data_IF_234347911338
#
_entry.id   IF_234347911338
#
_cell.length_a   1.000
_cell.length_b   1.000
_cell.length_c   1.000
_cell.angle_alpha   90.00
_cell.angle_beta   90.00
_cell.angle_gamma   90.00
#
_symmetry.space_group_name_H-M   'P 1'
#
loop_
_entity.id
_entity.type
_entity.pdbx_description
1 polymer ?
#
# COMPACT_ATOMS: atom_id res chain seq x y z
N UNK A 1 2.91 -11.56 -23.52
CA UNK A 1 2.92 -11.07 -22.08
C UNK A 1 3.12 -12.96 -21.40
N UNK A 2 3.33 -13.53 -20.46
CA UNK A 2 3.68 -14.57 -19.45
C UNK A 2 2.44 -15.11 -19.94
N UNK A 3 2.14 -16.50 -20.98
CA UNK A 3 1.32 -17.26 -21.08
C UNK A 3 -0.36 -16.54 -22.26
N UNK A 4 0.19 -16.17 -23.55
CA UNK A 4 -0.96 -15.50 -24.27
C UNK A 4 -1.83 -14.15 -23.96
N UNK A 5 -1.65 -13.55 -22.36
CA UNK A 5 -2.56 -13.00 -22.04
C UNK A 5 -1.82 -11.15 -21.94
N UNK A 6 -2.89 -10.37 -22.84
CA UNK A 6 -3.07 -8.72 -22.72
C UNK A 6 -3.03 -8.21 -21.74
N UNK A 7 -1.78 -7.17 -21.71
CA UNK A 7 -1.55 -6.81 -20.40
C UNK A 7 -1.86 -4.81 -21.05
N UNK A 8 -2.71 -4.07 -20.34
CA UNK A 8 -2.16 -2.74 -20.34
C UNK A 8 -1.04 -1.66 -19.58
N UNK A 9 -0.22 -1.57 -20.39
CA UNK A 9 0.93 -1.06 -19.58
C UNK A 9 1.13 0.43 -19.30
N UNK A 10 0.63 0.91 -17.99
CA UNK A 10 0.42 2.90 -18.02
C UNK A 10 2.03 3.38 -17.98
N UNK A 11 2.42 4.15 -18.95
CA UNK A 11 3.09 4.89 -19.54
C UNK A 11 3.07 6.22 -19.36
N UNK A 12 2.50 6.82 -18.92
CA UNK A 12 2.30 8.43 -18.50
C UNK A 12 1.74 8.70 -17.23
N UNK A 13 2.68 9.70 -16.66
CA UNK A 13 1.77 10.45 -15.54
C UNK A 13 0.82 10.65 -15.05
N UNK A 14 0.11 10.98 -16.06
CA UNK A 14 -1.42 11.01 -16.03
C UNK A 14 -2.35 10.16 -15.86
N UNK A 15 -2.03 8.90 -16.62
CA UNK A 15 -2.62 7.43 -16.48
C UNK A 15 -1.94 7.04 -15.05
N UNK A 16 -1.19 6.78 -14.49
CA UNK A 16 -0.77 6.39 -13.41
C UNK A 16 -1.48 7.30 -12.04
N UNK A 17 -1.74 8.32 -12.12
CA UNK A 17 -2.24 9.29 -11.62
C UNK A 17 -3.78 8.69 -11.31
N UNK A 18 -4.07 8.35 -12.61
CA UNK A 18 -5.69 7.85 -12.66
C UNK A 18 -5.97 7.05 -12.01
N UNK A 19 -5.04 5.78 -11.99
CA UNK A 19 -5.00 4.38 -11.77
C UNK A 19 -4.88 4.04 -10.52
N UNK A 20 -3.67 4.93 -9.84
CA UNK A 20 -3.41 4.90 -8.67
C UNK A 20 -4.02 5.61 -7.52
N UNK A 21 -4.37 6.63 -7.74
CA UNK A 21 -5.01 8.11 -7.09
C UNK A 21 -6.55 8.13 -7.35
N UNK A 22 -6.57 8.55 -8.13
CA UNK A 22 -7.76 9.26 -8.81
C UNK A 22 -8.95 8.25 -8.94
N UNK A 23 -9.13 7.33 -9.61
CA UNK A 23 -9.93 6.39 -9.71
C UNK A 23 -9.37 4.94 -8.85
N UNK A 24 -8.19 4.83 -8.35
CA UNK A 24 -8.12 3.51 -7.24
C UNK A 24 -8.46 3.04 -6.64
N UNK A 25 -9.73 2.86 -6.38
CA UNK A 25 -11.02 1.88 -5.72
C UNK A 25 -11.80 1.30 -7.14
N UNK A 26 -11.67 1.73 -8.55
CA UNK A 26 -11.86 1.05 -10.13
C UNK A 26 -11.37 0.14 -9.75
N UNK A 27 -10.20 -0.44 -9.42
CA UNK A 27 -8.96 -1.30 -9.63
C UNK A 27 -8.60 -2.28 -8.67
N UNK A 28 -8.29 -3.56 -8.85
CA UNK A 28 -7.77 -4.25 -8.68
C UNK A 28 -6.50 -4.88 -8.38
N UNK A 29 -5.69 -4.96 -7.64
CA UNK A 29 -4.48 -5.54 -7.65
C UNK A 29 -4.29 -6.81 -8.55
N UNK A 30 -3.71 -6.69 -9.64
CA UNK A 30 -3.43 -8.38 -10.01
C UNK A 30 -3.11 -9.42 -9.42
N UNK A 31 -3.84 -10.47 -9.69
CA UNK A 31 -3.34 -12.27 -9.09
C UNK A 31 -2.04 -12.12 -8.35
N UNK A 32 -1.09 -12.38 -8.82
CA UNK A 32 0.34 -12.32 -8.94
C UNK A 32 0.90 -11.45 -7.60
N UNK A 33 0.09 -10.10 -8.01
CA UNK A 33 1.25 -8.90 -6.65
C UNK A 33 -0.29 -9.24 -5.53
N UNK A 34 -1.37 -10.22 -5.46
CA UNK A 34 -1.94 -10.68 -4.64
C UNK A 34 -1.68 -11.10 -3.84
N UNK A 35 -0.96 -12.27 -4.72
CA UNK A 35 -0.40 -13.91 -3.79
C UNK A 35 0.60 -13.90 -3.68
N UNK A 36 1.80 -12.40 -3.68
CA UNK A 36 2.95 -12.34 -2.95
C UNK A 36 2.79 -11.35 -2.03
N UNK A 37 1.71 -10.32 -2.11
CA UNK A 37 1.82 -9.61 -0.86
C UNK A 37 1.15 -10.31 0.23
N UNK A 38 -0.28 -11.56 0.17
CA UNK A 38 -0.90 -12.33 0.93
C UNK A 38 0.09 -13.38 1.52
N UNK A 39 1.30 -14.14 0.93
CA UNK A 39 2.09 -14.26 1.89
C UNK A 39 3.18 -13.54 2.78
N UNK A 40 3.45 -12.52 2.56
CA UNK A 40 3.83 -11.59 3.47
C UNK A 40 3.16 -11.26 4.76
N UNK A 41 1.96 -10.63 3.90
CA UNK A 41 1.35 -9.62 5.11
C UNK A 41 -0.05 -10.33 5.75
N UNK A 42 -0.53 -11.71 4.91
CA UNK A 42 -1.97 -11.95 5.18
C UNK A 42 -3.32 -11.12 5.04
N UNK A 43 -4.14 -11.11 5.09
CA UNK A 43 -5.50 -10.79 5.17
C UNK A 43 -5.83 -9.01 5.71
N UNK A 44 -4.47 -8.10 5.56
CA UNK A 44 -3.99 -6.32 5.83
C UNK A 44 -4.48 -5.95 5.15
N UNK A 45 -3.92 -4.53 5.41
CA UNK A 45 -4.52 -3.41 4.86
C UNK A 45 -3.60 -3.34 3.27
N UNK A 46 -2.63 -4.09 2.86
CA UNK A 46 -1.67 -4.18 1.95
C UNK A 46 -2.62 -4.86 0.97
N UNK A 47 -3.80 -6.02 1.09
CA UNK A 47 -4.43 -7.05 0.53
C UNK A 47 -5.85 -6.69 0.33
N UNK A 48 -6.28 -6.04 1.08
CA UNK A 48 -7.56 -5.67 1.13
C UNK A 48 -8.03 -4.92 -0.35
N UNK A 49 -9.24 -4.77 -0.51
CA UNK A 49 -9.41 -4.15 -1.90
C UNK A 49 -10.99 -3.39 -1.43
N UNK A 50 -11.03 -2.32 -2.29
CA UNK A 50 -12.64 -1.41 -2.49
C UNK A 50 -12.87 -1.18 -0.79
N UNK A 51 -13.73 -1.20 -0.68
CA UNK A 51 -14.57 -0.45 0.44
C UNK A 51 -13.80 -0.91 1.96
N UNK A 52 -13.35 -2.53 2.01
CA UNK A 52 -12.35 -2.89 3.09
C UNK A 52 -11.52 -2.33 3.25
N UNK A 53 -10.64 -2.21 2.12
CA UNK A 53 -9.07 -1.26 2.48
C UNK A 53 -9.35 0.21 2.74
N UNK A 54 -10.53 0.33 2.29
CA UNK A 54 -11.09 2.21 2.58
C UNK A 54 -11.34 2.37 4.20
N UNK A 55 -11.79 1.59 4.98
CA UNK A 55 -12.04 1.43 6.39
C UNK A 55 -11.05 1.38 6.89
N UNK A 56 -9.89 -0.06 6.48
CA UNK A 56 -9.25 -0.36 7.00
C UNK A 56 -8.16 0.69 7.00
N UNK A 57 -7.48 1.36 6.05
CA UNK A 57 -6.78 2.52 6.04
C UNK A 57 -7.00 3.79 7.01
N UNK A 58 -8.46 4.04 6.48
CA UNK A 58 -9.16 5.34 7.38
C UNK A 58 -9.17 4.91 9.03
N UNK A 59 -8.77 3.86 9.35
CA UNK A 59 -8.91 2.92 10.72
C UNK A 59 -7.07 3.10 11.18
N UNK A 60 -6.03 3.15 10.17
CA UNK A 60 -4.48 2.55 10.46
C UNK A 60 -4.29 3.85 10.53
N UNK A 61 -4.46 4.85 9.32
CA UNK A 61 -3.84 6.64 8.88
C UNK A 61 -3.43 7.06 10.30
N UNK A 62 -4.08 7.02 11.20
CA UNK A 62 -4.17 8.30 12.68
C UNK A 62 -2.69 7.72 13.30
N UNK A 63 -2.56 6.65 13.53
CA UNK A 63 -1.12 5.82 14.08
C UNK A 63 -0.01 6.38 13.84
N UNK A 64 0.09 6.79 12.09
CA UNK A 64 0.85 7.75 11.23
C UNK A 64 0.95 8.90 11.34
N UNK A 65 0.15 9.67 11.96
CA UNK A 65 -0.50 11.04 12.33
C UNK A 65 0.82 12.02 12.57
N UNK A 66 1.10 13.03 12.39
CA UNK A 66 2.85 13.68 12.56
C UNK A 66 2.64 14.14 14.19
N UNK A 67 1.74 14.17 14.78
CA UNK A 67 1.86 14.23 16.14
C UNK A 67 2.40 12.71 16.81
N UNK A 68 2.12 11.46 16.14
CA UNK A 68 2.48 10.37 16.58
C UNK A 68 3.58 9.69 15.95
N UNK A 69 4.02 10.38 15.01
CA UNK A 69 5.51 10.50 14.73
C UNK A 69 6.61 10.85 15.27
N UNK A 70 6.14 12.19 15.82
CA UNK A 70 6.92 13.17 17.21
C UNK A 70 6.88 12.09 18.23
N UNK A 71 6.06 11.55 18.96
CA UNK A 71 6.10 10.49 19.59
C UNK A 71 6.90 9.64 19.27
N UNK A 72 6.87 8.96 18.46
CA UNK A 72 7.75 7.58 18.58
C UNK A 72 9.47 7.83 17.53
N UNK A 73 9.37 9.10 17.33
CA UNK A 73 10.81 9.68 17.00
C UNK A 73 12.07 9.10 18.01
N UNK A 74 12.02 9.59 19.30
CA UNK A 74 12.94 9.47 19.95
C UNK A 74 13.43 8.28 20.27
N UNK A 75 12.53 7.08 20.13
CA UNK A 75 12.65 5.76 20.58
C UNK A 75 13.08 4.98 19.58
N UNK A 76 12.66 5.70 18.05
CA UNK A 76 13.29 5.02 16.80
C UNK A 76 14.86 5.23 16.52
N UNK A 77 15.02 6.74 16.90
CA UNK A 77 16.42 7.36 16.97
C UNK A 77 17.08 6.69 18.05
N UNK A 78 17.48 6.40 19.23
CA UNK A 78 17.75 5.71 19.91
C UNK A 78 18.16 3.82 19.33
N UNK A 79 16.76 3.43 18.88
CA UNK A 79 17.30 1.98 18.62
C UNK A 79 18.14 2.03 17.57
N UNK A 80 18.17 2.86 16.69
CA UNK A 80 19.17 2.81 15.20
C UNK A 80 20.06 3.49 15.75
N UNK A 81 20.56 4.18 16.80
CA UNK A 81 21.84 4.61 17.49
C UNK A 81 22.28 3.45 18.21
N UNK A 82 21.78 2.52 18.57
CA UNK A 82 22.18 1.60 19.61
C UNK A 82 22.39 0.22 18.75
N UNK A 83 21.91 0.04 17.43
CA UNK A 83 21.78 -0.65 16.34
C UNK A 83 23.19 -0.50 15.32
N UNK A 84 23.99 0.63 15.21
CA UNK A 84 25.51 0.75 14.53
C UNK A 84 26.65 1.14 15.53
#
# INVERSE_FOLDING_TARGET
GIFNRERIFVASPEAARDLLTTNAYRFIKPQLQWTLANNISGEGLLIQEGKVHKEARKRFNPAFSPTMMKTWFPSLWRSTVEAL
#
